data_IF_560598949800
#
_entry.id   IF_560598949800
#
_cell.length_a   1.000
_cell.length_b   1.000
_cell.length_c   1.000
_cell.angle_alpha   90.00
_cell.angle_beta   90.00
_cell.angle_gamma   90.00
#
_symmetry.space_group_name_H-M   'P 1'
#
loop_
_entity.id
_entity.type
_entity.pdbx_description
1 polymer ?
#
# COMPACT_ATOMS: atom_id res chain seq x y z
N UNK A 1 4.77 -15.23 -17.61
CA UNK A 1 4.34 -14.00 -17.67
C UNK A 1 4.50 -13.47 -16.74
N UNK A 2 5.08 -12.61 -16.50
CA UNK A 2 5.66 -11.68 -15.03
C UNK A 2 4.67 -10.82 -14.60
N UNK A 3 4.51 -10.58 -13.47
CA UNK A 3 3.28 -9.59 -12.65
C UNK A 3 4.78 -8.59 -11.48
N UNK A 4 4.90 -7.70 -12.51
CA UNK A 4 5.65 -6.60 -11.61
C UNK A 4 4.61 -5.40 -10.28
N UNK A 5 5.18 -6.00 -9.29
CA UNK A 5 4.24 -4.54 -8.09
C UNK A 5 4.55 -3.99 -7.78
N UNK A 6 4.87 -2.97 -8.43
CA UNK A 6 5.98 -1.88 -7.42
C UNK A 6 5.31 -0.80 -6.22
N UNK A 7 5.81 -0.86 -5.44
CA UNK A 7 5.25 -0.25 -3.77
C UNK A 7 6.19 0.77 -3.67
N UNK A 8 4.98 2.42 -3.72
CA UNK A 8 5.66 3.63 -3.48
C UNK A 8 5.12 4.00 -2.34
N UNK A 9 4.87 3.17 -1.47
CA UNK A 9 4.46 3.58 0.23
C UNK A 9 3.54 4.41 -0.15
N UNK A 10 3.28 5.45 1.26
CA UNK A 10 2.54 6.51 1.34
C UNK A 10 1.69 6.31 3.07
N UNK A 11 1.72 7.20 3.38
CA UNK A 11 0.61 7.33 4.77
C UNK A 11 -0.90 7.65 4.40
N UNK A 12 -1.58 5.92 4.67
CA UNK A 12 -2.63 5.75 4.91
C UNK A 12 -3.74 7.24 5.31
N UNK A 13 -4.74 7.79 4.63
CA UNK A 13 -5.55 8.83 5.01
C UNK A 13 -4.45 10.42 4.65
N UNK A 14 -3.11 10.29 4.48
CA UNK A 14 -2.50 11.94 4.60
C UNK A 14 -1.69 11.86 3.53
N UNK A 15 -1.31 11.25 2.85
CA UNK A 15 -0.55 11.70 1.82
C UNK A 15 -1.17 11.78 0.01
N UNK A 16 -1.72 11.19 0.07
CA UNK A 16 -3.02 11.19 -0.66
C UNK A 16 -2.99 12.08 -1.96
N UNK A 17 -3.06 13.74 -1.11
CA UNK A 17 -3.45 14.87 -1.44
C UNK A 17 -3.32 14.98 -3.13
N UNK A 18 -4.57 14.28 -3.69
CA UNK A 18 -4.89 14.45 -4.76
C UNK A 18 -4.80 13.21 -6.09
N UNK A 19 -4.08 12.46 -5.56
CA UNK A 19 -3.65 11.85 -6.46
C UNK A 19 -4.37 10.36 -6.24
N UNK A 20 -4.37 9.94 -5.27
CA UNK A 20 -4.35 8.62 -4.49
C UNK A 20 -6.01 7.74 -4.88
N UNK A 21 -6.40 7.22 -5.69
CA UNK A 21 -7.47 6.60 -6.24
C UNK A 21 -7.19 4.91 -4.85
N UNK A 22 -6.46 4.83 -4.28
CA UNK A 22 -5.81 3.74 -3.46
C UNK A 22 -6.10 4.20 -2.20
N UNK A 23 -6.64 5.28 -1.70
CA UNK A 23 -6.50 5.77 -0.61
C UNK A 23 -7.09 5.00 0.38
N UNK A 24 -7.59 3.46 1.07
CA UNK A 24 -8.45 3.17 1.73
C UNK A 24 -9.59 3.95 2.33
N UNK A 25 -8.84 5.23 3.11
CA UNK A 25 -10.56 5.66 3.82
C UNK A 25 -10.70 6.84 3.49
N UNK A 26 -10.10 7.81 2.42
CA UNK A 26 -9.65 9.02 1.95
C UNK A 26 -11.20 9.82 1.45
N UNK A 27 -12.17 9.45 1.34
CA UNK A 27 -13.62 9.23 1.25
C UNK A 27 -14.81 9.06 1.68
N UNK A 28 -13.75 8.26 2.46
CA UNK A 28 -15.10 6.99 4.02
C UNK A 28 -15.11 8.49 4.83
N UNK A 29 -15.93 9.68 5.09
CA UNK A 29 -16.39 10.15 5.55
C UNK A 29 -18.05 9.69 6.72
N UNK A 30 -18.57 8.92 5.95
CA UNK A 30 -19.86 8.66 6.88
C UNK A 30 -20.30 7.15 7.19
N UNK A 31 -19.08 6.37 6.98
CA UNK A 31 -18.77 4.87 7.64
C UNK A 31 -17.62 4.89 8.46
N UNK A 32 -18.18 4.94 9.70
CA UNK A 32 -17.60 4.68 10.55
C UNK A 32 -16.71 3.16 10.52
N UNK A 33 -15.16 3.07 10.56
CA UNK A 33 -14.65 2.02 10.04
C UNK A 33 -15.17 0.71 11.45
N UNK A 34 -15.22 -0.18 10.51
CA UNK A 34 -16.00 -1.55 11.32
C UNK A 34 -15.20 -2.11 12.36
N UNK A 35 -13.82 -1.89 12.25
CA UNK A 35 -12.77 -3.09 12.89
C UNK A 35 -12.32 -3.90 12.86
N UNK A 36 -11.34 -4.46 13.44
CA UNK A 36 -10.20 -5.49 12.86
C UNK A 36 -10.91 -7.03 12.85
N UNK A 37 -11.11 -7.41 11.00
CA UNK A 37 -11.58 -9.00 11.51
C UNK A 37 -11.00 -10.00 12.39
N UNK A 38 -9.58 -9.66 12.30
CA UNK A 38 -9.13 -10.69 13.12
C UNK A 38 -8.88 -10.25 14.92
N UNK A 39 -9.85 -9.39 14.92
CA UNK A 39 -9.55 -9.12 16.37
C UNK A 39 -11.26 -9.18 17.20
N UNK A 40 -11.66 -10.02 17.81
CA UNK A 40 -13.37 -10.02 18.03
C UNK A 40 -13.17 -9.20 19.31
N UNK A 41 -14.54 -8.67 19.60
CA UNK A 41 -15.71 -8.68 18.41
C UNK A 41 -16.02 -7.39 17.70
N UNK A 42 -14.64 -7.60 16.14
CA UNK A 42 -14.34 -6.00 15.70
C UNK A 42 -13.32 -4.89 16.63
N UNK A 43 -13.09 -5.27 17.48
CA UNK A 43 -11.89 -3.62 18.35
C UNK A 43 -11.63 -3.08 16.92
N UNK A 44 -11.69 -1.91 17.32
CA UNK A 44 -11.25 -0.89 16.61
C UNK A 44 -9.63 -0.10 17.24
N UNK A 45 -8.19 -0.13 16.63
CA UNK A 45 -6.71 -0.27 16.80
C UNK A 45 -6.92 -1.33 17.81
N UNK A 46 -6.87 -2.57 18.00
CA UNK A 46 -6.65 -3.88 17.93
C UNK A 46 -4.50 -3.68 17.39
N UNK A 47 -4.07 -4.23 18.81
CA UNK A 47 -2.90 -4.30 18.64
C UNK A 47 -2.12 -5.25 17.19
N UNK A 48 -3.14 -6.48 16.61
CA UNK A 48 -2.72 -6.80 15.51
C UNK A 48 -2.93 -5.92 14.66
N UNK A 49 -4.09 -5.11 13.99
CA UNK A 49 -4.43 -4.14 13.03
C UNK A 49 -3.11 -3.41 13.44
N UNK A 50 -2.93 -2.85 14.81
CA UNK A 50 -1.88 -1.96 14.73
C UNK A 50 -0.36 -2.49 14.43
N UNK A 51 -0.32 -3.61 14.41
CA UNK A 51 1.06 -4.04 14.02
C UNK A 51 1.48 -4.78 12.81
N UNK A 52 0.53 -5.35 12.65
CA UNK A 52 0.43 -6.45 11.15
C UNK A 52 -0.64 -6.01 9.95
N UNK A 53 -1.31 -5.25 10.04
CA UNK A 53 -2.21 -5.20 8.94
C UNK A 53 -1.80 -3.09 8.56
N UNK A 54 -1.47 -2.40 9.93
CA UNK A 54 -1.11 -0.83 9.19
C UNK A 54 0.31 -0.86 8.66
N UNK A 55 0.55 -0.65 7.42
CA UNK A 55 1.60 -0.23 7.22
C UNK A 55 2.49 0.98 7.64
N UNK A 56 4.33 0.85 8.03
CA UNK A 56 4.60 1.69 8.89
C UNK A 56 4.98 2.87 7.52
N UNK A 57 4.30 3.30 6.74
CA UNK A 57 5.30 4.11 5.37
C UNK A 57 5.19 5.70 6.43
N UNK A 58 6.55 6.16 6.57
CA UNK A 58 7.06 7.49 6.63
C UNK A 58 6.30 8.18 5.96
N UNK A 59 6.08 8.00 4.58
CA UNK A 59 5.63 8.66 3.61
C UNK A 59 5.34 7.64 2.19
N UNK A 60 5.23 8.76 1.10
CA UNK A 60 5.79 7.79 0.03
C UNK A 60 7.58 7.80 0.03
N UNK A 61 7.91 6.74 -1.07
CA UNK A 61 9.77 6.88 -0.95
C UNK A 61 9.87 7.71 -1.94
N UNK A 62 11.27 8.24 -2.07
CA UNK A 62 10.99 9.28 -3.04
C UNK A 62 11.89 8.21 -4.44
N UNK A 63 11.21 9.17 -5.56
CA UNK A 63 11.27 8.53 -7.03
C UNK A 63 12.25 8.16 -7.46
N UNK A 64 13.18 8.39 -7.12
CA UNK A 64 14.68 8.00 -7.48
C UNK A 64 15.10 6.52 -6.79
N UNK A 65 14.44 5.94 -5.52
CA UNK A 65 14.81 5.03 -4.89
C UNK A 65 13.76 4.04 -5.36
N UNK A 66 12.41 4.11 -5.75
CA UNK A 66 11.26 3.51 -6.77
C UNK A 66 12.31 2.96 -7.97
N UNK A 67 12.44 4.08 -8.53
CA UNK A 67 13.25 3.86 -9.85
C UNK A 67 14.16 2.79 -9.97
N UNK A 68 15.35 3.12 -8.84
CA UNK A 68 16.56 2.30 -8.69
C UNK A 68 16.27 0.80 -8.18
N UNK A 69 14.93 0.60 -7.21
CA UNK A 69 14.68 -0.90 -7.11
C UNK A 69 13.80 -1.25 -8.24
N UNK A 70 13.49 -0.54 -8.70
CA UNK A 70 12.12 -1.40 -10.17
C UNK A 70 13.55 -1.72 -11.49
N UNK A 71 14.22 -1.10 -11.31
CA UNK A 71 15.53 -1.19 -12.60
C UNK A 71 16.13 -2.67 -12.21
N UNK A 72 17.00 -2.70 -10.75
CA UNK A 72 17.20 -4.02 -10.24
C UNK A 72 16.96 -5.09 -10.27
N UNK A 73 14.74 -4.85 -10.30
CA UNK A 73 14.33 -6.17 -10.41
C UNK A 73 13.85 -6.48 -11.92
N UNK A 74 13.90 -5.68 -12.77
CA UNK A 74 13.72 -5.51 -14.16
C UNK A 74 14.97 -6.14 -14.90
N UNK A 75 16.18 -5.99 -14.08
CA UNK A 75 17.27 -6.94 -14.41
C UNK A 75 17.35 -8.30 -13.95
N UNK A 76 16.75 -9.18 -13.32
CA UNK A 76 16.80 -9.85 -12.71
C UNK A 76 15.45 -11.19 -13.38
N UNK A 77 14.58 -10.27 -13.69
CA UNK A 77 13.32 -11.01 -14.46
C UNK A 77 13.86 -11.43 -15.85
N UNK A 78 13.77 -12.86 -16.29
CA UNK A 78 14.12 -13.46 -16.65
C UNK A 78 12.84 -13.45 -18.70
N UNK A 79 11.62 -13.22 -17.86
CA UNK A 79 10.68 -13.49 -18.73
C UNK A 79 10.42 -11.83 -19.36
N UNK A 80 8.86 -11.88 -20.06
CA UNK A 80 8.42 -10.03 -20.63
C UNK A 80 8.12 -9.84 -19.23
N UNK A 81 7.55 -9.00 -18.77
CA UNK A 81 6.79 -8.49 -17.83
C UNK A 81 4.98 -7.80 -18.27
N UNK A 82 4.36 -8.69 -18.34
CA UNK A 82 3.15 -8.42 -19.14
C UNK A 82 2.13 -7.63 -18.10
N UNK A 83 2.26 -6.95 -16.81
CA UNK A 83 1.85 -6.08 -16.49
C UNK A 83 2.14 -5.62 -14.65
N UNK A 84 2.29 -4.34 -15.22
CA UNK A 84 3.05 -3.80 -14.03
C UNK A 84 1.85 -2.93 -13.10
N UNK A 85 1.71 -3.35 -11.43
CA UNK A 85 0.85 -2.75 -10.91
C UNK A 85 1.77 -2.21 -9.96
N UNK A 86 1.03 -0.61 -10.13
CA UNK A 86 1.78 0.47 -8.80
C UNK A 86 0.62 0.55 -7.86
N UNK A 87 1.13 0.89 -6.52
CA UNK A 87 0.17 0.16 -5.33
C UNK A 87 0.74 1.41 -4.43
N UNK A 88 0.18 2.05 -3.15
CA UNK A 88 0.58 3.08 -2.19
C UNK A 88 0.51 2.07 -1.08
N UNK A 89 0.99 0.81 -1.16
CA UNK A 89 0.50 -0.05 0.14
C UNK A 89 -0.71 -0.40 0.51
N UNK A 90 -1.27 -1.37 1.23
CA UNK A 90 -2.18 -1.88 1.96
C UNK A 90 -2.43 -3.10 1.42
N UNK A 91 -3.33 -4.00 2.21
CA UNK A 91 -3.87 -5.26 1.59
C UNK A 91 -4.38 -5.23 0.10
N UNK A 92 -3.76 -5.84 -0.70
CA UNK A 92 -4.23 -6.29 -2.34
C UNK A 92 -5.93 -6.59 -2.53
#
# INVERSE_FOLDING_TARGET
MTHLSVDIGGRPGIDCRGFCEYCYFRHVKETAPLGCRYCPPYKKGCDYCSRSVREYYRGFRDLREIADDVLARLQVIPDEVSRVTISGGGDP
#
